data_IF_746112585469
#
_entry.id   IF_746112585469
#
_cell.length_a   1.000
_cell.length_b   1.000
_cell.length_c   1.000
_cell.angle_alpha   90.00
_cell.angle_beta   90.00
_cell.angle_gamma   90.00
#
_symmetry.space_group_name_H-M   'P 1'
#
loop_
_entity.id
_entity.type
_entity.pdbx_description
1 polymer ?
#
# COMPACT_ATOMS: atom_id res chain seq x y z
N UNK A 1 11.09 -19.02 -15.21
CA UNK A 1 11.35 -17.38 -14.21
C UNK A 1 10.45 -17.86 -13.15
N UNK A 2 9.17 -18.10 -12.66
CA UNK A 2 8.61 -18.54 -12.08
C UNK A 2 9.60 -19.41 -10.65
N UNK A 3 10.13 -20.25 -10.48
CA UNK A 3 10.26 -21.03 -9.95
C UNK A 3 11.59 -20.26 -9.32
N UNK A 4 12.17 -19.54 -9.43
CA UNK A 4 13.03 -19.30 -8.55
C UNK A 4 12.82 -17.99 -7.90
N UNK A 5 11.66 -16.96 -8.07
CA UNK A 5 10.68 -16.52 -7.37
C UNK A 5 10.16 -16.97 -6.12
N UNK A 6 9.45 -18.37 -6.13
CA UNK A 6 9.79 -19.29 -5.51
C UNK A 6 10.46 -19.71 -4.40
N UNK A 7 10.71 -19.83 -4.58
CA UNK A 7 12.58 -20.35 -3.79
C UNK A 7 12.97 -18.99 -2.93
N UNK A 8 13.25 -17.85 -3.60
CA UNK A 8 13.23 -16.55 -2.63
C UNK A 8 12.33 -16.84 -1.70
N UNK A 9 11.28 -16.93 -1.90
CA UNK A 9 9.90 -16.22 -0.89
C UNK A 9 9.95 -17.32 0.09
N UNK A 10 10.57 -18.99 0.38
CA UNK A 10 10.67 -19.58 0.64
C UNK A 10 12.13 -19.68 1.73
N UNK A 11 12.96 -18.73 1.41
CA UNK A 11 14.01 -18.23 2.22
C UNK A 11 13.52 -17.26 3.14
N UNK A 12 13.09 -16.34 2.80
CA UNK A 12 12.44 -15.20 3.41
C UNK A 12 12.43 -15.76 4.99
N UNK A 13 11.74 -16.67 5.07
CA UNK A 13 11.51 -17.07 6.98
C UNK A 13 12.59 -17.75 7.30
N UNK A 14 13.47 -18.48 6.67
CA UNK A 14 14.59 -19.12 6.68
C UNK A 14 15.99 -17.89 7.26
N UNK A 15 15.90 -16.93 6.49
CA UNK A 15 16.73 -15.82 6.78
C UNK A 15 15.83 -14.79 8.06
N UNK A 16 14.79 -14.79 8.19
CA UNK A 16 14.00 -13.70 9.30
C UNK A 16 14.10 -14.70 10.58
N UNK A 17 14.68 -16.02 10.72
CA UNK A 17 14.70 -16.80 12.02
C UNK A 17 15.97 -16.51 12.17
N UNK A 18 16.98 -16.10 11.90
CA UNK A 18 18.13 -15.98 11.61
C UNK A 18 18.15 -14.07 12.32
N UNK A 19 16.97 -13.57 12.01
CA UNK A 19 17.16 -12.36 12.36
C UNK A 19 17.16 -11.51 13.89
N UNK A 20 17.92 -11.03 14.31
CA UNK A 20 17.84 -10.08 15.89
C UNK A 20 16.70 -9.87 15.96
N UNK A 21 16.22 -10.08 17.27
CA UNK A 21 14.89 -9.47 17.53
C UNK A 21 14.62 -7.88 16.80
N UNK A 22 15.36 -7.14 17.06
CA UNK A 22 15.40 -5.82 16.42
C UNK A 22 14.94 -5.68 14.85
N UNK A 23 15.10 -6.75 14.25
CA UNK A 23 14.27 -6.69 12.67
C UNK A 23 13.20 -6.66 12.47
N UNK A 24 12.56 -7.75 13.65
CA UNK A 24 11.08 -7.99 13.71
C UNK A 24 10.35 -6.96 14.81
N UNK A 25 10.79 -6.18 15.05
CA UNK A 25 10.37 -5.31 16.29
C UNK A 25 9.29 -4.27 15.13
N UNK A 26 7.94 -3.88 15.98
CA UNK A 26 7.17 -2.91 15.85
C UNK A 26 8.07 -1.90 15.60
N UNK A 27 8.08 -1.15 14.26
CA UNK A 27 9.73 0.45 13.93
C UNK A 27 10.39 -0.43 13.45
N UNK A 28 10.24 -1.81 13.25
CA UNK A 28 11.48 -2.24 12.72
C UNK A 28 12.33 -1.77 11.08
N UNK A 29 13.18 -1.88 10.45
CA UNK A 29 13.50 -2.34 9.23
C UNK A 29 13.02 -2.51 8.01
N UNK A 30 11.77 -3.36 8.60
CA UNK A 30 10.98 -3.94 7.51
C UNK A 30 10.02 -3.00 7.20
N UNK A 31 9.28 -2.52 8.32
CA UNK A 31 8.06 -1.46 8.43
C UNK A 31 8.30 -0.55 7.34
N UNK A 32 9.93 0.12 7.91
CA UNK A 32 10.36 1.19 7.18
C UNK A 32 10.93 0.99 5.59
N UNK A 33 10.80 -0.04 5.19
CA UNK A 33 10.96 -0.82 3.81
C UNK A 33 10.03 -0.67 3.33
N UNK A 34 8.76 -1.07 4.07
CA UNK A 34 7.41 -1.41 3.41
C UNK A 34 6.61 0.54 3.10
N UNK A 35 7.07 0.81 4.26
CA UNK A 35 6.64 2.19 3.60
C UNK A 35 7.44 3.03 2.77
N UNK A 36 8.43 3.11 2.71
CA UNK A 36 9.53 4.11 1.76
C UNK A 36 9.13 3.16 0.08
N UNK A 37 8.81 1.69 0.28
CA UNK A 37 8.19 1.39 -1.06
C UNK A 37 7.03 1.54 -1.48
N UNK A 38 6.18 2.06 -0.47
CA UNK A 38 4.73 2.59 -0.71
C UNK A 38 4.44 4.07 -1.24
N UNK A 39 5.48 4.87 -0.64
CA UNK A 39 5.57 6.04 -0.35
C UNK A 39 6.34 6.41 -2.25
N UNK A 40 7.11 5.69 -2.40
CA UNK A 40 7.75 5.79 -3.64
C UNK A 40 6.90 5.67 -4.66
N UNK A 41 6.13 4.35 -4.53
CA UNK A 41 5.05 3.68 -5.41
C UNK A 41 4.19 5.13 -5.76
N UNK A 42 3.95 5.83 -4.81
CA UNK A 42 3.05 6.98 -4.53
C UNK A 42 3.47 8.12 -5.14
N UNK A 43 4.96 8.66 -5.10
CA UNK A 43 5.70 9.48 -5.74
C UNK A 43 5.44 8.98 -7.47
N UNK A 44 5.74 7.91 -7.81
CA UNK A 44 5.95 7.30 -9.29
C UNK A 44 4.25 7.48 -9.79
N UNK A 45 3.39 7.32 -9.16
CA UNK A 45 1.74 7.38 -9.58
C UNK A 45 1.55 9.04 -9.44
N UNK A 46 1.58 10.00 -8.71
CA UNK A 46 1.64 11.42 -8.58
C UNK A 46 2.35 11.86 -9.57
N UNK A 47 3.66 11.45 -10.33
CA UNK A 47 4.46 12.08 -10.99
C UNK A 47 3.72 11.97 -12.92
N UNK A 48 2.74 10.93 -12.62
CA UNK A 48 1.88 10.37 -14.07
C UNK A 48 1.09 11.21 -14.03
N UNK A 49 -0.02 11.19 -13.32
CA UNK A 49 -1.05 12.22 -12.96
C UNK A 49 -0.61 13.27 -13.68
N UNK A 50 -1.20 13.37 -15.06
CA UNK A 50 -0.91 14.71 -15.70
C UNK A 50 -2.04 14.79 -16.62
N UNK A 51 -2.78 16.36 -16.62
CA UNK A 51 -3.88 16.71 -17.62
C UNK A 51 -5.07 15.59 -17.50
N UNK A 52 -5.86 15.67 -18.86
CA UNK A 52 -6.85 14.21 -18.63
C UNK A 52 -7.02 13.37 -17.70
N UNK A 53 -5.90 13.30 -17.74
CA UNK A 53 -5.60 11.38 -17.27
C UNK A 53 -6.23 11.62 -15.63
N UNK A 54 -6.11 12.85 -14.64
CA UNK A 54 -6.04 13.16 -13.12
C UNK A 54 -7.45 12.36 -12.86
N UNK A 55 -8.73 12.89 -13.12
CA UNK A 55 -9.89 12.40 -12.85
C UNK A 55 -9.93 10.75 -12.96
N UNK A 56 -9.23 9.89 -13.87
CA UNK A 56 -9.47 8.74 -14.09
C UNK A 56 -8.62 7.85 -13.49
N UNK A 57 -7.83 8.44 -12.52
CA UNK A 57 -6.41 7.84 -12.03
C UNK A 57 -5.97 8.32 -10.63
N UNK A 58 -6.72 9.33 -10.08
CA UNK A 58 -6.70 9.89 -8.85
C UNK A 58 -6.59 8.82 -7.54
N UNK A 59 -7.36 7.42 -8.30
CA UNK A 59 -7.60 6.49 -7.13
C UNK A 59 -6.16 5.51 -6.81
N UNK A 60 -5.23 5.86 -7.69
CA UNK A 60 -3.98 5.17 -7.79
C UNK A 60 -3.17 5.59 -6.25
N UNK A 61 -2.79 6.94 -6.57
CA UNK A 61 -1.77 7.70 -5.78
C UNK A 61 -2.79 7.86 -3.91
N UNK A 62 -4.15 8.05 -4.26
CA UNK A 62 -4.75 8.01 -3.00
C UNK A 62 -4.69 6.73 -2.42
N UNK A 63 -5.10 5.36 -3.14
CA UNK A 63 -4.80 4.63 -2.21
C UNK A 63 -3.39 4.23 -1.69
N UNK A 64 -2.31 4.51 -2.49
CA UNK A 64 -0.63 4.31 -2.23
C UNK A 64 -0.70 5.30 -1.09
N UNK A 65 -0.76 6.38 -0.86
CA UNK A 65 -1.09 7.28 0.29
C UNK A 65 -1.54 6.24 0.95
N UNK A 66 -2.52 5.74 1.26
CA UNK A 66 -3.44 5.17 2.30
C UNK A 66 -2.96 3.88 2.90
N UNK A 67 -2.43 3.15 1.87
CA UNK A 67 -1.11 2.16 2.41
C UNK A 67 0.02 2.25 3.20
N UNK A 68 0.63 3.43 2.72
CA UNK A 68 2.25 4.00 3.43
C UNK A 68 1.76 4.72 4.25
N UNK A 69 0.71 5.28 5.01
CA UNK A 69 0.29 5.87 6.11
C UNK A 69 -0.36 5.20 7.29
N UNK A 70 -0.92 3.67 6.58
CA UNK A 70 -0.95 2.11 7.57
C UNK A 70 0.56 2.38 8.20
N UNK A 71 1.25 2.04 7.24
CA UNK A 71 2.54 1.73 7.15
C UNK A 71 3.55 2.95 8.46
N UNK A 72 3.09 4.09 8.90
CA UNK A 72 3.81 5.33 9.62
C UNK A 72 3.30 4.94 10.57
N UNK A 73 4.07 5.47 11.73
CA UNK A 73 3.62 5.20 13.03
C UNK A 73 2.47 6.26 13.15
N UNK A 74 1.50 5.75 14.40
CA UNK A 74 0.54 6.40 14.96
C UNK A 74 0.41 8.49 15.09
N UNK A 75 1.85 8.54 15.58
CA UNK A 75 2.10 9.07 15.48
C UNK A 75 2.20 11.19 14.44
N UNK A 76 2.00 10.21 13.10
CA UNK A 76 2.36 10.58 11.61
C UNK A 76 1.44 10.44 11.04
N UNK A 77 -0.24 9.38 11.52
CA UNK A 77 -1.00 9.41 10.79
C UNK A 77 -1.67 10.71 10.25
N UNK A 78 -1.99 11.23 9.25
CA UNK A 78 -2.86 12.79 8.61
C UNK A 78 -4.24 12.25 8.45
N UNK A 79 -4.60 10.86 8.39
CA UNK A 79 -6.01 10.36 8.22
C UNK A 79 -6.68 9.79 9.72
N UNK A 80 -6.82 11.12 10.67
CA UNK A 80 -7.99 10.38 11.95
C UNK A 80 -9.08 10.02 11.70
N UNK A 81 -9.51 9.20 12.29
CA UNK A 81 -11.04 8.98 12.28
C UNK A 81 -11.87 10.49 12.35
N UNK A 82 -11.44 11.55 12.86
CA UNK A 82 -12.03 12.74 12.81
C UNK A 82 -12.34 13.50 11.80
N UNK A 83 -11.59 13.14 10.57
CA UNK A 83 -12.01 13.71 9.14
C UNK A 83 -13.21 13.00 8.69
N UNK A 84 -13.87 11.83 9.01
CA UNK A 84 -14.78 11.08 8.36
C UNK A 84 -16.34 12.08 9.15
N UNK A 85 -15.62 12.41 10.07
CA UNK A 85 -17.03 13.33 11.74
C UNK A 85 -17.61 14.31 10.69
N UNK A 86 -18.31 14.80 10.38
CA UNK A 86 -19.01 15.64 9.86
C UNK A 86 -19.48 17.17 10.76
N UNK A 87 -19.08 16.88 12.05
CA UNK A 87 -18.35 17.72 14.00
C UNK A 87 -17.56 18.33 13.69
N UNK A 88 -16.41 17.02 13.33
CA UNK A 88 -15.34 17.83 13.09
C UNK A 88 -15.24 19.18 12.27
N UNK A 89 -15.62 18.77 10.86
CA UNK A 89 -15.70 20.14 9.91
C UNK A 89 -16.60 21.40 10.09
N UNK A 90 -17.24 21.20 11.09
CA UNK A 90 -18.01 22.20 11.57
C UNK A 90 -17.26 23.76 12.56
N UNK A 91 -16.19 22.80 13.31
CA UNK A 91 -15.47 23.41 14.50
C UNK A 91 -13.66 23.49 14.11
N UNK A 92 -13.13 22.83 13.18
CA UNK A 92 -12.11 22.84 12.32
C UNK A 92 -11.22 24.26 12.39
N UNK A 93 -10.40 24.29 12.97
CA UNK A 93 -9.75 25.83 12.34
C UNK A 93 -9.35 25.99 10.99
N UNK A 94 -9.27 26.81 10.07
CA UNK A 94 -8.35 26.56 9.03
C UNK A 94 -6.82 26.48 9.02
N UNK A 95 -6.54 25.31 9.00
CA UNK A 95 -5.07 25.14 9.09
C UNK A 95 -4.37 24.60 7.90
N UNK A 96 -3.84 24.50 7.79
CA UNK A 96 -3.12 23.54 6.57
C UNK A 96 -2.73 22.21 6.85
N UNK A 97 -2.79 21.71 7.66
CA UNK A 97 -3.44 20.23 8.30
C UNK A 97 -4.71 19.75 7.77
N UNK A 98 -5.57 20.87 8.40
CA UNK A 98 -7.34 20.58 7.98
C UNK A 98 -7.46 20.84 6.53
N UNK A 99 -6.99 21.76 5.78
CA UNK A 99 -6.90 21.91 4.15
C UNK A 99 -6.04 20.88 3.51
N UNK A 100 -5.37 20.08 4.18
CA UNK A 100 -4.54 18.58 3.60
C UNK A 100 -5.64 17.64 3.62
N UNK A 101 -6.22 17.65 4.77
CA UNK A 101 -7.19 16.81 5.41
C UNK A 101 -8.39 16.56 4.31
N UNK A 102 -8.77 18.15 4.05
CA UNK A 102 -9.96 17.95 3.21
C UNK A 102 -9.72 17.60 1.39
N UNK A 103 -8.67 18.21 1.42
CA UNK A 103 -7.85 17.15 -0.14
C UNK A 103 -7.88 15.71 -0.06
N UNK A 104 -7.53 15.27 0.88
CA UNK A 104 -7.41 14.05 1.27
C UNK A 104 -8.63 12.89 0.83
N UNK A 105 -9.78 13.89 1.83
CA UNK A 105 -11.05 13.43 2.16
C UNK A 105 -11.48 13.14 0.80
N UNK A 106 -11.51 14.50 -0.05
CA UNK A 106 -11.89 14.83 -1.23
C UNK A 106 -11.44 13.67 -2.30
N UNK A 107 -10.06 13.33 -2.68
CA UNK A 107 -9.41 12.10 -3.28
C UNK A 107 -9.91 11.28 -2.56
N UNK A 108 -10.24 10.26 -1.25
CA UNK A 108 -10.75 9.25 -0.99
C UNK A 108 -12.17 9.06 -1.94
N UNK A 109 -12.92 10.12 -1.70
CA UNK A 109 -14.27 9.94 -2.25
C UNK A 109 -14.38 9.49 -3.66
N UNK A 110 -13.55 10.32 -3.95
CA UNK A 110 -13.34 10.55 -5.96
C UNK A 110 -12.69 9.21 -5.93
N UNK A 111 -11.98 8.24 -5.25
CA UNK A 111 -11.17 7.38 -5.16
C UNK A 111 -12.06 6.05 -5.30
N UNK A 112 -13.36 6.34 -4.67
CA UNK A 112 -14.74 5.55 -4.41
C UNK A 112 -15.55 5.21 -5.75
N UNK A 113 -15.20 6.70 -6.21
CA UNK A 113 -16.08 6.33 -8.02
C UNK A 113 -15.07 5.67 -8.93
N UNK A 114 -13.85 6.21 -8.83
CA UNK A 114 -12.75 6.33 -9.85
C UNK A 114 -12.70 5.09 -10.34
N UNK A 115 -12.40 4.30 -8.69
CA UNK A 115 -11.95 2.83 -8.51
C UNK A 115 -12.60 1.38 -9.53
N UNK A 116 -14.05 1.74 -9.25
CA UNK A 116 -14.61 0.92 -10.20
C UNK A 116 -15.17 1.23 -11.65
N UNK A 117 -15.38 2.44 -11.75
CA UNK A 117 -15.58 3.34 -12.93
C UNK A 117 -14.22 3.07 -14.33
N UNK A 118 -13.10 3.42 -13.90
CA UNK A 118 -11.60 3.42 -14.48
C UNK A 118 -10.62 2.14 -14.22
N UNK A 119 -10.73 2.40 -12.66
CA UNK A 119 -9.66 1.24 -12.39
C UNK A 119 -9.83 0.08 -12.72
N UNK A 120 -11.20 -0.75 -12.48
CA UNK A 120 -11.28 -1.81 -12.32
C UNK A 120 -11.15 -2.27 -14.35
N UNK A 121 -11.89 -1.75 -15.21
CA UNK A 121 -11.90 -2.28 -16.13
C UNK A 121 -10.83 -2.04 -16.89
N UNK A 122 -9.72 -0.93 -16.85
CA UNK A 122 -8.53 -1.11 -17.33
C UNK A 122 -7.59 -1.90 -16.38
N UNK A 123 -8.10 -2.43 -15.20
CA UNK A 123 -6.95 -3.66 -14.43
C UNK A 123 -7.23 -4.96 -15.29
N UNK A 124 -8.67 -5.41 -15.59
CA UNK A 124 -9.11 -6.35 -16.24
C UNK A 124 -8.48 -6.02 -18.11
N UNK A 125 -8.66 -5.20 -18.58
CA UNK A 125 -8.38 -5.22 -19.88
C UNK A 125 -6.53 -5.56 -20.16
N UNK A 126 -6.01 -4.69 -18.89
CA UNK A 126 -4.73 -4.95 -18.87
C UNK A 126 -4.37 -6.48 -19.05
N UNK A 127 -5.19 -7.26 -17.54
CA UNK A 127 -5.06 -8.88 -17.18
C UNK A 127 -4.75 -9.54 -18.51
N UNK A 128 -6.41 -9.52 -19.20
CA UNK A 128 -6.46 -10.03 -20.36
C UNK A 128 -5.68 -9.97 -21.31
N UNK A 129 -4.64 -8.78 -21.77
CA UNK A 129 -3.77 -8.43 -22.13
C UNK A 129 -2.81 -9.23 -21.99
N UNK A 130 -2.55 -10.19 -21.02
CA UNK A 130 -1.16 -10.48 -20.55
C UNK A 130 0.09 -9.51 -20.10
N UNK A 131 -0.33 -8.09 -20.00
CA UNK A 131 0.38 -6.72 -19.15
C UNK A 131 0.51 -7.68 -17.91
N UNK A 132 2.00 -6.98 -17.10
CA UNK A 132 3.12 -7.53 -15.91
C UNK A 132 2.20 -7.28 -14.71
N UNK A 133 2.10 -6.21 -15.06
CA UNK A 133 1.72 -5.21 -13.94
C UNK A 133 0.52 -5.55 -13.22
N UNK A 134 -0.82 -6.42 -13.52
CA UNK A 134 -2.02 -6.77 -12.90
C UNK A 134 -1.29 -8.03 -12.56
N UNK A 135 -0.43 -8.79 -12.75
CA UNK A 135 0.03 -9.63 -12.02
C UNK A 135 0.70 -9.64 -10.86
N UNK A 136 1.69 -8.57 -11.15
CA UNK A 136 2.36 -8.27 -9.66
C UNK A 136 1.35 -7.95 -9.04
N UNK A 137 0.20 -7.15 -9.27
CA UNK A 137 -0.85 -6.50 -8.18
C UNK A 137 -1.68 -7.69 -7.21
N UNK A 138 -1.76 -8.53 -8.33
CA UNK A 138 -2.64 -9.62 -7.68
C UNK A 138 -1.82 -10.48 -6.73
N UNK A 139 -0.33 -10.96 -7.16
CA UNK A 139 0.96 -11.12 -6.46
C UNK A 139 0.67 -10.67 -4.85
N UNK A 140 0.83 -9.33 -5.09
CA UNK A 140 0.56 -7.90 -3.73
C UNK A 140 -0.17 -8.15 -2.90
N UNK A 141 -1.82 -8.70 -3.26
CA UNK A 141 -2.88 -8.90 -2.67
C UNK A 141 -2.96 -10.41 -2.21
N UNK A 142 -2.25 -11.38 -2.57
CA UNK A 142 -1.81 -12.83 -1.85
C UNK A 142 -0.89 -12.46 -0.56
N UNK A 143 -0.26 -11.71 -0.83
CA UNK A 143 1.08 -11.16 0.13
C UNK A 143 0.17 -10.40 1.06
N UNK A 144 -0.58 -9.31 1.00
CA UNK A 144 -1.26 -9.12 1.82
C UNK A 144 -1.66 -10.04 2.96
N UNK A 145 -3.18 -11.03 1.69
CA UNK A 145 -3.44 -11.45 2.81
C UNK A 145 -3.02 -12.62 3.52
N UNK A 146 -1.84 -12.96 2.88
CA UNK A 146 -1.20 -13.35 4.03
C UNK A 146 -0.50 -12.84 5.43
N UNK A 147 0.24 -11.96 5.20
CA UNK A 147 0.00 -11.03 6.30
C UNK A 147 -0.89 -10.98 7.34
N UNK A 148 -2.33 -10.49 6.63
CA UNK A 148 -2.84 -10.79 7.93
C UNK A 148 -3.62 -11.77 8.31
N UNK A 149 -3.35 -13.14 7.78
CA UNK A 149 -3.83 -14.49 7.78
C UNK A 149 -2.16 -14.89 9.36
N UNK A 150 -1.36 -14.39 9.04
CA UNK A 150 -0.23 -14.53 10.17
C UNK A 150 -0.73 -13.70 11.03
N UNK A 151 -0.77 -12.57 11.38
CA UNK A 151 -1.35 -11.57 12.36
C UNK A 151 -2.41 -12.38 13.31
N UNK A 152 -3.26 -12.94 12.78
CA UNK A 152 -4.32 -14.05 13.09
C UNK A 152 -3.82 -15.04 13.73
N UNK A 153 -3.09 -15.44 13.08
CA UNK A 153 -2.61 -16.90 13.73
C UNK A 153 -1.66 -17.06 14.89
N UNK A 154 -1.18 -15.85 15.44
CA UNK A 154 -0.72 -15.86 16.74
C UNK A 154 0.46 -15.08 17.15
N UNK A 155 0.83 -14.74 18.35
CA UNK A 155 1.72 -14.01 18.73
C UNK A 155 3.23 -14.98 19.23
N UNK A 156 3.79 -15.78 18.10
CA UNK A 156 5.25 -16.10 17.79
C UNK A 156 6.07 -15.42 16.60
N UNK A 157 7.53 -15.73 17.17
CA UNK A 157 8.51 -14.93 16.83
C UNK A 157 8.71 -15.18 14.72
N UNK A 158 7.91 -16.81 14.62
CA UNK A 158 7.54 -16.71 13.33
C UNK A 158 6.61 -16.37 13.10
N UNK A 159 5.23 -15.85 13.20
CA UNK A 159 4.25 -15.64 12.74
C UNK A 159 4.37 -13.96 12.17
N UNK A 160 5.09 -13.23 13.31
CA UNK A 160 5.70 -11.97 12.79
C UNK A 160 6.26 -12.24 11.88
N UNK A 161 7.79 -13.03 11.31
CA UNK A 161 8.32 -12.92 10.47
C UNK A 161 8.10 -13.01 9.26
N UNK A 162 6.92 -14.25 9.27
CA UNK A 162 5.82 -14.05 7.95
C UNK A 162 5.01 -12.75 7.84
N UNK A 163 4.60 -12.23 8.91
CA UNK A 163 3.73 -11.08 8.73
C UNK A 163 4.28 -10.06 7.74
N UNK A 164 5.72 -9.73 8.54
CA UNK A 164 6.90 -8.21 8.12
C UNK A 164 7.41 -8.71 6.75
N UNK A 165 7.40 -9.94 6.91
CA UNK A 165 7.78 -10.51 5.31
C UNK A 165 6.75 -10.31 4.27
N UNK A 166 5.70 -10.44 4.37
CA UNK A 166 4.47 -10.64 3.89
C UNK A 166 4.50 -9.70 3.09
N UNK A 167 4.36 -8.56 4.28
CA UNK A 167 4.13 -7.13 3.75
C UNK A 167 5.07 -6.01 3.04
N UNK A 168 6.32 -6.18 3.52
CA UNK A 168 7.52 -5.95 2.56
C UNK A 168 6.99 -6.79 0.96
N UNK A 169 6.81 -7.96 0.82
CA UNK A 169 6.88 -8.21 -0.16
C UNK A 169 5.83 -7.68 -0.96
N UNK A 170 4.24 -7.25 -0.21
CA UNK A 170 2.97 -6.93 -1.05
C UNK A 170 3.82 -5.24 -1.22
N UNK A 171 4.22 -4.57 -0.45
CA UNK A 171 4.81 -2.94 -0.73
C UNK A 171 5.56 -3.21 -2.17
N UNK A 172 6.79 -4.21 -2.06
CA UNK A 172 7.58 -3.82 -3.45
C UNK A 172 7.26 -4.46 -4.62
N UNK A 173 5.75 -5.63 -4.33
CA UNK A 173 5.13 -5.62 -5.75
C UNK A 173 4.22 -4.87 -6.18
N UNK A 174 3.46 -3.71 -5.38
CA UNK A 174 3.19 -2.88 -5.68
C UNK A 174 4.01 -1.65 -6.21
N UNK A 175 4.97 -1.29 -5.86
CA UNK A 175 5.97 -0.90 -6.32
C UNK A 175 6.65 -0.97 -8.16
N UNK A 176 6.39 -2.17 -8.32
CA UNK A 176 7.08 -3.14 -9.12
C UNK A 176 5.70 -3.01 -10.20
N UNK A 177 4.43 -3.13 -10.04
CA UNK A 177 3.44 -2.69 -10.50
C UNK A 177 3.20 -1.76 -11.05
N UNK A 178 3.73 -0.23 -10.25
CA UNK A 178 3.71 1.07 -10.82
C UNK A 178 4.37 1.29 -11.69
N UNK A 179 5.70 0.86 -11.34
CA UNK A 179 6.98 1.40 -11.98
C UNK A 179 6.58 0.56 -13.50
N UNK A 180 5.88 -0.49 -13.44
CA UNK A 180 6.31 -1.09 -14.80
C UNK A 180 4.30 -0.89 -15.51
N UNK A 181 3.89 0.05 -14.84
CA UNK A 181 2.55 0.81 -16.05
C UNK A 181 3.29 1.32 -17.10
N UNK A 182 3.80 1.12 -18.13
CA UNK A 182 4.22 2.09 -19.46
C UNK A 182 2.94 2.21 -20.41
#
# INVERSE_FOLDING_TARGET
MLCRAASLALLLPTAAAAATPTLLSEDGPLEVASFLALALACLISLRRLRGRALPAQVHVPTILFLLAEREAEPGLAFVSTALLDPAFWRVAPLTPATAAGAVLLVAVLLSLVTLPVFGVPAFRRAFRAGRRWPRMLGLAVVAAAVSIGAEEAGHGVLWLAVEEGAELLAALLVLASVASRR
#
